data_IF_921942572373
#
_entry.id   IF_921942572373
#
_cell.length_a   1.000
_cell.length_b   1.000
_cell.length_c   1.000
_cell.angle_alpha   90.00
_cell.angle_beta   90.00
_cell.angle_gamma   90.00
#
_symmetry.space_group_name_H-M   'P 1'
#
loop_
_entity.id
_entity.type
_entity.pdbx_description
1 polymer ?
#
# COMPACT_ATOMS: atom_id res chain seq x y z
N UNK A 1 2.37 -1.55 5.31
CA UNK A 1 3.45 -0.44 5.94
C UNK A 1 3.79 -1.20 7.46
N UNK A 2 4.55 -0.57 8.13
CA UNK A 2 4.77 -0.95 9.71
C UNK A 2 5.37 0.30 10.48
N UNK A 3 5.27 1.61 9.72
CA UNK A 3 5.33 2.70 10.87
C UNK A 3 4.58 3.32 11.08
N UNK A 4 3.80 3.23 11.99
CA UNK A 4 2.25 3.88 12.88
C UNK A 4 2.06 4.79 12.47
N UNK A 5 3.02 6.06 12.93
CA UNK A 5 2.89 7.23 12.27
C UNK A 5 2.60 7.38 10.65
N UNK A 6 2.91 6.91 9.57
CA UNK A 6 2.89 6.87 8.59
C UNK A 6 1.05 6.67 8.09
N UNK A 7 0.78 5.13 8.82
CA UNK A 7 -0.29 4.61 8.84
C UNK A 7 -1.46 5.97 9.31
N UNK A 8 -1.21 6.34 10.50
CA UNK A 8 -2.01 7.27 11.30
C UNK A 8 -3.09 8.54 9.93
N UNK A 9 -1.33 8.88 9.38
CA UNK A 9 -1.09 10.29 8.69
C UNK A 9 -1.74 9.44 6.89
N UNK A 10 -1.69 8.46 6.46
CA UNK A 10 -2.24 7.42 5.54
C UNK A 10 -3.51 7.61 5.47
N UNK A 11 -4.44 6.97 6.62
CA UNK A 11 -5.94 6.91 6.89
C UNK A 11 -6.38 8.06 7.25
N UNK A 12 -5.78 9.34 7.92
CA UNK A 12 -6.76 10.63 7.84
C UNK A 12 -6.16 11.56 6.73
N UNK A 13 -5.46 11.20 5.82
CA UNK A 13 -5.20 11.95 4.47
C UNK A 13 -5.80 11.27 2.97
N UNK A 14 -5.50 10.18 3.12
CA UNK A 14 -5.61 9.17 1.41
C UNK A 14 -6.73 8.61 0.98
N UNK A 15 -7.90 8.70 0.55
CA UNK A 15 -8.78 8.47 -0.52
C UNK A 15 -8.83 7.49 -1.18
N UNK A 16 -9.49 6.46 -1.80
CA UNK A 16 -9.54 5.83 -3.17
C UNK A 16 -9.38 7.50 -3.95
N UNK A 17 -8.61 6.86 -5.37
CA UNK A 17 -8.75 7.63 -6.02
C UNK A 17 -7.61 8.84 -6.18
N UNK A 18 -7.01 8.76 -5.05
CA UNK A 18 -6.29 9.97 -5.17
C UNK A 18 -4.58 9.64 -6.04
N UNK A 19 -3.59 10.85 -5.87
CA UNK A 19 -2.68 10.17 -6.75
C UNK A 19 -1.61 10.07 -5.74
N UNK A 20 -0.48 9.41 -5.02
CA UNK A 20 0.05 9.18 -4.19
C UNK A 20 1.22 8.90 -4.55
N UNK A 21 2.43 8.90 -4.18
CA UNK A 21 4.44 8.35 -4.04
C UNK A 21 4.70 7.57 -3.24
N UNK A 22 4.87 6.25 -3.02
CA UNK A 22 4.85 5.52 -1.89
C UNK A 22 6.67 5.05 -2.45
N UNK A 23 7.49 5.27 -1.01
CA UNK A 23 8.38 4.62 -1.05
C UNK A 23 8.99 3.36 -0.31
N UNK A 24 9.34 1.80 -0.33
CA UNK A 24 9.53 1.06 0.43
C UNK A 24 10.05 -0.26 -0.23
N UNK A 25 10.08 -1.38 0.19
CA UNK A 25 10.67 -2.73 -0.20
C UNK A 25 9.80 -2.92 -0.58
N UNK A 26 10.01 -3.66 -1.41
CA UNK A 26 9.38 -4.98 -2.33
C UNK A 26 9.60 -6.40 -1.44
N UNK A 27 8.55 -6.84 -0.95
CA UNK A 27 9.25 -8.73 -0.49
C UNK A 27 8.32 -9.39 -1.56
N UNK A 28 8.80 -10.62 -1.77
CA UNK A 28 8.30 -11.60 -2.69
C UNK A 28 8.07 -12.71 -1.50
N UNK A 29 6.75 -13.23 -1.13
CA UNK A 29 6.68 -14.28 -0.44
C UNK A 29 6.14 -15.58 -1.13
N UNK A 30 5.90 -16.94 -0.60
CA UNK A 30 5.65 -17.97 -1.50
C UNK A 30 5.28 -18.57 0.00
N UNK A 31 3.93 -19.44 -0.58
CA UNK A 31 2.75 -20.37 0.94
C UNK A 31 2.29 -21.39 -0.17
N UNK A 32 1.95 -22.51 0.60
CA UNK A 32 0.88 -23.43 0.05
C UNK A 32 -0.50 -22.87 0.96
N UNK A 33 -1.63 -22.42 -0.14
CA UNK A 33 -2.66 -22.33 0.03
C UNK A 33 -3.68 -23.58 0.52
N UNK A 34 -4.96 -23.59 1.31
CA UNK A 34 -5.24 -24.76 1.75
C UNK A 34 -5.82 -26.14 0.54
N UNK A 35 -5.84 -25.23 -0.74
CA UNK A 35 -5.79 -26.39 -1.94
C UNK A 35 -4.53 -26.83 -2.21
N UNK A 36 -3.59 -26.79 -1.44
CA UNK A 36 -2.71 -27.51 -2.00
C UNK A 36 -1.64 -26.50 -3.15
N UNK A 37 -1.82 -25.50 -3.45
CA UNK A 37 -1.33 -24.80 -4.29
C UNK A 37 0.04 -24.03 -3.52
N UNK A 38 0.86 -23.47 -4.50
CA UNK A 38 2.19 -23.33 -3.99
C UNK A 38 1.56 -21.60 -4.47
N UNK A 39 1.31 -20.45 -4.07
CA UNK A 39 0.62 -19.04 -3.90
C UNK A 39 2.19 -18.10 -4.04
N UNK A 40 2.05 -17.64 -4.62
CA UNK A 40 3.65 -16.46 -4.82
C UNK A 40 2.57 -14.73 -4.06
N UNK A 41 2.92 -13.97 -3.64
CA UNK A 41 2.64 -12.82 -3.09
C UNK A 41 4.10 -11.87 -3.00
N UNK A 42 3.24 -10.50 -3.50
CA UNK A 42 4.31 -9.83 -3.51
C UNK A 42 3.99 -9.03 -2.78
N UNK A 43 4.46 -8.08 -1.63
CA UNK A 43 4.23 -6.74 -0.87
C UNK A 43 5.27 -6.03 -0.85
N UNK A 44 4.90 -4.52 -1.42
CA UNK A 44 5.12 -3.44 -1.27
C UNK A 44 4.90 -2.80 0.76
N UNK A 45 6.13 -2.96 1.14
CA UNK A 45 6.54 -2.78 3.10
C UNK A 45 6.68 -1.19 2.59
N UNK A 46 5.74 -0.38 2.30
CA UNK A 46 5.89 0.97 2.06
C UNK A 46 6.69 1.64 3.30
N UNK A 47 7.46 2.56 3.31
CA UNK A 47 7.69 3.02 4.91
C UNK A 47 7.97 4.78 4.36
N UNK A 48 7.42 5.11 3.61
CA UNK A 48 6.90 6.61 3.45
C UNK A 48 5.79 6.63 2.52
N UNK A 49 5.24 7.42 2.57
CA UNK A 49 3.78 8.05 1.73
C UNK A 49 3.44 9.49 1.36
N UNK A 50 3.90 10.30 0.19
CA UNK A 50 3.60 11.31 -0.55
C UNK A 50 2.13 11.19 -1.08
N UNK A 51 0.94 12.40 -0.42
CA UNK A 51 -0.26 12.63 -1.56
C UNK A 51 0.40 14.00 -2.52
N UNK A 52 0.34 13.19 -3.76
CA UNK A 52 0.68 14.17 -4.96
C UNK A 52 -0.55 15.13 -5.42
N UNK A 53 -1.49 14.52 -5.64
CA UNK A 53 -2.88 14.93 -6.28
C UNK A 53 -3.84 14.63 -5.34
N UNK A 54 -5.31 15.17 -4.72
CA UNK A 54 -6.45 15.03 -4.66
C UNK A 54 -7.29 14.09 -5.52
N UNK A 55 -8.32 13.42 -5.44
CA UNK A 55 -9.13 13.07 -6.65
C UNK A 55 -9.51 14.44 -7.09
N UNK A 56 -10.01 14.66 -8.30
CA UNK A 56 -10.85 15.39 -8.54
C UNK A 56 -12.31 15.30 -8.29
N UNK A 57 -13.04 16.37 -7.84
CA UNK A 57 -14.63 15.67 -7.38
C UNK A 57 -15.11 16.07 -8.94
N UNK A 58 -16.42 15.11 -9.57
CA UNK A 58 -16.81 15.10 -10.72
C UNK A 58 -17.64 16.68 -10.21
N UNK A 59 -17.61 17.33 -11.23
CA UNK A 59 -18.49 18.37 -11.34
C UNK A 59 -19.67 18.27 -11.73
#
# INVERSE_FOLDING_TARGET
>A
MFNENAIRWVRDNIGPGDLVHSRGTIRENSYENCEGQTVHDMTLAATDFDLLHKKQAEA
#
